data_IF_289510429436
#
_entry.id   IF_289510429436
#
_cell.length_a   1.000
_cell.length_b   1.000
_cell.length_c   1.000
_cell.angle_alpha   90.00
_cell.angle_beta   90.00
_cell.angle_gamma   90.00
#
_symmetry.space_group_name_H-M   'P 1'
#
loop_
_entity.id
_entity.type
_entity.pdbx_description
1 polymer ?
#
# COMPACT_ATOMS: atom_id res chain seq x y z
N UNK A 1 24.99 -39.11 13.80
CA UNK A 1 24.26 -39.30 12.40
C UNK A 1 25.35 -38.68 11.36
N UNK A 2 25.79 -39.54 11.09
CA UNK A 2 26.16 -39.18 9.19
C UNK A 2 25.16 -39.13 8.00
N UNK A 3 24.37 -37.69 7.99
CA UNK A 3 23.48 -37.58 6.79
C UNK A 3 24.30 -37.17 5.81
N UNK A 4 24.47 -38.17 4.70
CA UNK A 4 24.96 -37.79 3.64
C UNK A 4 24.12 -36.97 2.96
N UNK A 5 24.37 -36.14 1.92
CA UNK A 5 24.12 -35.03 1.22
C UNK A 5 23.47 -35.51 0.08
N UNK A 6 21.95 -36.34 0.10
CA UNK A 6 21.19 -36.28 -1.31
C UNK A 6 20.22 -35.77 -1.65
N UNK A 7 19.26 -36.27 -3.00
CA UNK A 7 18.54 -34.66 -3.99
C UNK A 7 17.88 -34.35 -2.56
N UNK A 8 17.70 -33.17 -2.41
CA UNK A 8 16.83 -31.93 -1.91
C UNK A 8 17.31 -31.91 -0.61
N UNK A 9 18.59 -32.69 0.21
CA UNK A 9 19.22 -32.46 1.48
C UNK A 9 20.54 -31.27 1.52
N UNK A 10 20.62 -30.08 1.69
CA UNK A 10 22.01 -29.64 1.97
C UNK A 10 22.66 -29.36 3.43
N UNK A 11 23.93 -29.84 3.29
CA UNK A 11 24.37 -29.80 5.01
C UNK A 11 24.88 -27.93 4.93
N UNK A 12 25.54 -27.36 5.78
CA UNK A 12 26.06 -26.71 5.91
C UNK A 12 26.22 -26.03 7.15
N UNK A 13 27.60 -25.45 7.24
CA UNK A 13 28.14 -25.84 8.33
C UNK A 13 28.10 -24.07 9.20
N UNK A 14 27.96 -23.88 10.26
CA UNK A 14 27.93 -22.44 11.36
C UNK A 14 28.72 -21.62 11.08
N UNK A 15 29.82 -21.95 10.85
CA UNK A 15 31.22 -21.34 10.61
C UNK A 15 31.09 -20.53 9.32
N UNK A 16 30.16 -20.79 8.22
CA UNK A 16 30.54 -20.59 6.99
C UNK A 16 28.97 -20.88 6.12
N UNK A 17 28.02 -20.01 6.99
CA UNK A 17 26.46 -19.98 6.30
C UNK A 17 26.37 -19.51 4.85
N UNK A 18 25.86 -20.09 3.53
CA UNK A 18 26.02 -19.48 2.08
C UNK A 18 24.90 -18.95 2.36
N UNK A 19 24.32 -17.63 1.78
CA UNK A 19 23.24 -16.95 1.55
C UNK A 19 22.31 -17.53 0.39
N UNK A 20 23.08 -18.15 -0.87
CA UNK A 20 22.58 -18.84 -1.53
C UNK A 20 22.23 -19.83 -1.25
N UNK A 21 22.68 -20.88 -0.20
CA UNK A 21 21.73 -22.16 0.27
C UNK A 21 20.74 -21.66 1.23
N UNK A 22 21.05 -21.07 2.02
CA UNK A 22 19.69 -19.83 2.54
C UNK A 22 18.19 -19.57 1.90
N UNK A 23 18.90 -19.11 1.00
CA UNK A 23 17.59 -18.33 0.20
C UNK A 23 18.01 -18.57 -1.51
N UNK A 24 18.02 -19.68 -1.81
CA UNK A 24 17.59 -19.96 -3.77
C UNK A 24 16.67 -19.32 -4.19
N UNK A 25 17.56 -18.13 -5.07
CA UNK A 25 16.81 -17.34 -6.04
C UNK A 25 16.41 -16.22 -5.53
N UNK A 26 16.95 -16.06 -4.30
CA UNK A 26 16.58 -14.48 -3.38
C UNK A 26 15.08 -14.66 -2.60
N UNK A 27 14.46 -16.20 -2.53
CA UNK A 27 13.63 -16.47 -1.60
C UNK A 27 13.71 -16.51 -0.11
N UNK A 28 12.97 -15.75 0.40
CA UNK A 28 13.45 -15.83 2.02
C UNK A 28 12.45 -17.30 2.63
N UNK A 29 12.98 -18.06 3.63
CA UNK A 29 12.75 -19.43 4.33
C UNK A 29 12.97 -20.51 3.49
N UNK A 30 13.79 -20.82 4.37
CA UNK A 30 14.29 -22.39 3.93
C UNK A 30 13.63 -22.85 5.32
N UNK A 31 13.41 -24.59 5.40
CA UNK A 31 13.27 -25.57 6.23
C UNK A 31 14.85 -25.50 6.56
N UNK A 32 15.16 -25.26 7.64
CA UNK A 32 16.47 -25.26 8.25
C UNK A 32 16.42 -26.72 9.45
N UNK A 33 17.20 -27.60 10.05
CA UNK A 33 17.36 -27.94 10.86
C UNK A 33 18.69 -27.96 11.59
N UNK A 34 18.38 -27.49 12.59
CA UNK A 34 19.61 -27.33 13.81
C UNK A 34 19.96 -28.09 14.21
N UNK A 35 21.20 -28.96 14.72
CA UNK A 35 22.15 -28.83 15.73
C UNK A 35 21.95 -28.46 16.96
N UNK A 36 22.28 -28.56 18.39
CA UNK A 36 22.09 -27.83 19.58
C UNK A 36 23.42 -26.85 19.55
N UNK A 37 24.39 -27.44 18.82
CA UNK A 37 25.86 -27.10 19.31
C UNK A 37 25.99 -26.13 17.91
N UNK A 38 25.06 -26.33 17.01
CA UNK A 38 24.98 -25.46 15.54
C UNK A 38 24.52 -23.72 16.16
N UNK A 39 23.39 -24.04 16.70
CA UNK A 39 22.28 -22.97 17.26
C UNK A 39 23.02 -22.56 18.51
N UNK A 40 23.92 -22.65 19.17
CA UNK A 40 24.66 -22.73 20.53
C UNK A 40 25.76 -21.28 19.83
N UNK A 41 25.91 -21.86 18.89
CA UNK A 41 27.06 -21.01 18.11
C UNK A 41 27.00 -19.80 17.09
N UNK A 42 25.69 -20.26 16.65
CA UNK A 42 25.11 -18.66 16.25
C UNK A 42 25.48 -17.37 17.25
N UNK A 43 24.86 -17.76 18.53
CA UNK A 43 25.03 -16.84 19.13
C UNK A 43 26.08 -15.98 19.20
N UNK A 44 26.90 -16.59 19.22
CA UNK A 44 28.98 -16.38 19.42
C UNK A 44 29.12 -16.06 18.13
N UNK A 45 28.87 -16.30 17.22
CA UNK A 45 29.24 -15.79 15.49
C UNK A 45 28.81 -14.19 15.18
N UNK A 46 26.98 -14.08 15.57
CA UNK A 46 26.45 -12.77 15.10
C UNK A 46 26.35 -12.12 16.34
N UNK A 47 26.32 -12.67 17.52
CA UNK A 47 25.58 -12.17 19.12
C UNK A 47 24.05 -11.86 19.11
N UNK A 48 23.81 -10.56 19.92
CA UNK A 48 22.60 -10.64 20.18
C UNK A 48 23.13 -9.14 20.30
N UNK A 49 21.54 -8.10 20.30
CA UNK A 49 21.26 -6.64 20.96
C UNK A 49 21.86 -6.33 22.52
N UNK A 50 22.13 -7.61 23.26
CA UNK A 50 22.20 -7.53 24.62
C UNK A 50 23.74 -7.61 24.55
N UNK A 51 24.33 -8.68 23.40
CA UNK A 51 26.12 -9.15 23.88
C UNK A 51 26.43 -9.03 22.45
N UNK A 52 27.77 -8.65 21.89
CA UNK A 52 28.44 -8.62 21.06
C UNK A 52 29.05 -9.41 20.49
N UNK A 53 29.32 -9.80 19.05
CA UNK A 53 29.51 -11.14 18.32
C UNK A 53 31.30 -11.33 18.79
N UNK A 54 31.65 -12.81 19.43
CA UNK A 54 32.66 -12.98 19.79
C UNK A 54 33.74 -13.20 18.98
N UNK A 55 33.08 -14.12 17.59
CA UNK A 55 33.96 -14.67 16.18
C UNK A 55 33.82 -13.65 15.60
N UNK A 56 33.40 -12.86 15.32
CA UNK A 56 32.94 -11.99 13.74
C UNK A 56 33.38 -10.58 14.36
N UNK A 57 34.80 -10.03 14.23
CA UNK A 57 35.71 -8.92 14.61
C UNK A 57 34.61 -7.60 13.96
N UNK A 58 34.01 -6.59 14.64
CA UNK A 58 33.16 -5.37 14.03
C UNK A 58 32.22 -5.88 13.10
N UNK A 59 31.57 -6.62 13.39
CA UNK A 59 30.29 -7.31 13.13
C UNK A 59 28.92 -6.68 14.27
N UNK A 60 27.67 -5.82 13.99
CA UNK A 60 26.81 -5.91 14.77
C UNK A 60 25.80 -6.29 14.05
N UNK A 61 24.48 -6.52 14.92
CA UNK A 61 23.66 -6.70 14.54
C UNK A 61 22.72 -5.67 13.81
N UNK A 62 22.00 -5.62 12.58
CA UNK A 62 20.96 -4.82 12.32
C UNK A 62 20.33 -4.28 12.97
N UNK A 63 20.09 -2.63 13.78
CA UNK A 63 19.04 -1.91 14.21
C UNK A 63 17.28 -2.13 13.70
N UNK A 64 16.42 -2.44 14.49
CA UNK A 64 15.05 -2.01 13.49
C UNK A 64 14.66 -0.84 13.20
N UNK A 65 14.35 -0.61 12.37
CA UNK A 65 13.52 0.70 12.06
C UNK A 65 12.20 1.11 13.09
N UNK A 66 11.75 0.03 13.05
CA UNK A 66 10.43 0.08 13.69
C UNK A 66 10.15 -1.16 14.62
N UNK A 67 9.77 -0.78 15.96
CA UNK A 67 9.87 -1.64 17.43
C UNK A 67 8.36 -2.20 17.15
N UNK A 68 7.21 -2.43 16.50
CA UNK A 68 6.84 -3.45 16.37
C UNK A 68 6.11 -3.90 14.74
N UNK A 69 6.35 -5.06 14.31
CA UNK A 69 5.74 -5.06 12.29
C UNK A 69 4.55 -5.11 12.10
N UNK A 70 3.47 -5.19 13.57
CA UNK A 70 2.35 -4.92 12.63
C UNK A 70 1.72 -3.63 13.18
N UNK A 71 2.17 -3.13 11.76
CA UNK A 71 1.15 -2.00 11.33
C UNK A 71 -0.34 -1.36 11.53
N UNK A 72 -1.51 -2.54 12.02
CA UNK A 72 -2.48 -2.92 12.00
C UNK A 72 -3.10 -2.71 12.79
N UNK A 73 -1.95 -2.86 14.15
CA UNK A 73 -2.53 -2.82 15.38
C UNK A 73 -1.85 -1.15 15.67
N UNK A 74 -0.35 -0.73 15.50
CA UNK A 74 -0.26 0.78 15.43
C UNK A 74 -1.24 1.43 15.11
N UNK A 75 -2.20 1.76 13.92
CA UNK A 75 -2.82 2.50 13.21
C UNK A 75 -4.53 2.21 13.90
N UNK A 76 -4.61 1.33 14.70
CA UNK A 76 -5.91 1.19 15.41
C UNK A 76 -5.57 1.44 16.96
N UNK A 77 -4.67 1.68 17.47
CA UNK A 77 -4.22 2.32 18.62
C UNK A 77 -5.20 3.83 18.87
N UNK A 78 -5.58 3.88 20.02
CA UNK A 78 -6.23 4.69 20.29
C UNK A 78 -5.88 6.85 20.34
N UNK A 79 -4.41 6.75 20.50
CA UNK A 79 -3.17 7.08 20.26
C UNK A 79 -4.17 8.20 19.14
N UNK A 80 -3.46 7.47 18.30
CA UNK A 80 -3.89 7.17 16.63
C UNK A 80 -5.23 7.58 16.37
N UNK A 81 -6.12 6.78 16.65
CA UNK A 81 -7.50 7.09 16.08
C UNK A 81 -7.96 8.41 16.45
N UNK A 82 -7.51 8.94 17.97
CA UNK A 82 -8.14 10.21 18.75
C UNK A 82 -7.83 11.22 18.09
N UNK A 83 -6.24 10.90 16.90
CA UNK A 83 -5.60 12.28 16.01
C UNK A 83 -6.25 12.39 14.82
N UNK A 84 -6.54 11.22 14.48
CA UNK A 84 -6.93 11.11 13.19
C UNK A 84 -8.24 11.33 12.63
N UNK A 85 -8.98 12.38 11.54
CA UNK A 85 -10.28 12.64 11.23
C UNK A 85 -10.69 11.29 10.41
N UNK A 86 -12.26 11.69 10.80
CA UNK A 86 -12.91 10.36 10.20
C UNK A 86 -12.79 10.26 8.71
N UNK A 87 -12.75 8.67 8.05
CA UNK A 87 -12.57 9.02 7.31
C UNK A 87 -13.49 9.23 5.65
N UNK A 88 -13.24 10.05 5.08
CA UNK A 88 -14.10 10.52 3.63
C UNK A 88 -14.54 9.60 2.83
N UNK A 89 -15.91 8.73 3.09
CA UNK A 89 -16.13 7.62 2.27
C UNK A 89 -16.86 8.05 0.87
N UNK A 90 -16.94 9.61 0.49
CA UNK A 90 -17.57 9.87 -0.56
C UNK A 90 -16.49 10.08 -1.73
N UNK A 91 -15.70 9.10 -2.87
CA UNK A 91 -15.18 9.64 -3.81
C UNK A 91 -16.39 10.12 -4.88
N UNK A 92 -16.80 11.43 -4.72
CA UNK A 92 -17.37 11.46 -6.68
C UNK A 92 -16.40 11.85 -7.66
N UNK A 93 -16.27 10.75 -8.21
CA UNK A 93 -15.59 10.65 -9.56
C UNK A 93 -16.71 10.94 -10.63
N UNK A 94 -17.04 12.55 -11.45
CA UNK A 94 -17.52 12.78 -12.79
C UNK A 94 -16.83 12.82 -14.10
N UNK A 95 -17.40 11.56 -14.51
CA UNK A 95 -16.86 11.42 -16.45
C UNK A 95 -17.85 12.92 -16.87
N UNK A 96 -16.64 13.15 -17.00
CA UNK A 96 -16.67 14.75 -17.58
C UNK A 96 -17.11 14.13 -19.53
N UNK A 97 -18.25 14.55 -19.54
CA UNK A 97 -19.13 14.56 -20.86
C UNK A 97 -19.15 15.82 -21.82
N UNK A 98 -18.89 16.02 -22.69
CA UNK A 98 -18.92 16.55 -23.51
C UNK A 98 -20.02 17.72 -23.70
N UNK A 99 -19.79 18.99 -23.27
CA UNK A 99 -21.15 19.92 -23.20
C UNK A 99 -21.86 19.87 -24.50
N UNK A 100 -21.33 20.12 -25.59
CA UNK A 100 -21.66 20.17 -27.08
C UNK A 100 -22.47 19.55 -27.68
N UNK A 101 -22.08 17.78 -27.54
CA UNK A 101 -22.50 16.48 -27.64
C UNK A 101 -23.68 16.37 -26.46
N UNK A 102 -24.18 17.36 -24.84
CA UNK A 102 -24.78 16.54 -24.26
C UNK A 102 -26.03 17.73 -24.13
N UNK A 103 -26.70 18.18 -24.72
CA UNK A 103 -27.69 19.67 -24.25
C UNK A 103 -28.21 19.78 -22.58
N UNK A 104 -28.56 18.54 -21.87
CA UNK A 104 -28.65 18.51 -20.30
C UNK A 104 -27.61 19.30 -19.68
N UNK A 105 -26.66 19.11 -19.74
CA UNK A 105 -25.06 19.30 -19.55
C UNK A 105 -24.70 20.54 -19.70
N UNK A 106 -24.93 21.10 -21.09
CA UNK A 106 -24.94 22.39 -21.59
C UNK A 106 -25.48 23.75 -21.13
N UNK A 107 -26.79 22.79 -20.77
CA UNK A 107 -28.19 23.52 -20.16
C UNK A 107 -27.70 23.95 -18.35
N UNK A 108 -26.57 23.18 -17.90
CA UNK A 108 -26.61 22.75 -16.35
C UNK A 108 -25.44 23.75 -16.37
N UNK A 109 -24.24 23.73 -17.06
CA UNK A 109 -23.35 24.84 -17.35
C UNK A 109 -23.78 25.87 -17.97
N UNK A 110 -24.54 25.88 -18.70
CA UNK A 110 -25.21 27.43 -19.34
C UNK A 110 -25.66 28.58 -18.18
N UNK A 111 -26.07 27.50 -17.24
CA UNK A 111 -27.65 28.11 -16.38
C UNK A 111 -27.61 29.82 -16.11
N UNK A 112 -28.51 30.40 -16.73
CA UNK A 112 -28.83 31.78 -16.21
C UNK A 112 -29.80 31.36 -14.91
N UNK A 113 -29.72 32.08 -13.98
CA UNK A 113 -30.98 32.22 -13.37
C UNK A 113 -32.36 32.47 -13.86
N UNK A 114 -33.15 31.47 -13.40
CA UNK A 114 -34.38 31.15 -14.21
C UNK A 114 -35.15 32.79 -14.60
N UNK A 115 -35.29 33.04 -16.08
CA UNK A 115 -36.37 34.16 -16.66
C UNK A 115 -37.50 34.01 -15.59
N UNK A 116 -38.47 35.02 -15.15
CA UNK A 116 -39.49 34.51 -14.85
C UNK A 116 -40.20 34.24 -16.52
N UNK A 117 -41.53 33.69 -15.96
CA UNK A 117 -42.17 33.37 -17.18
C UNK A 117 -42.47 34.89 -17.84
N UNK A 118 -42.49 34.74 -19.19
CA UNK A 118 -42.52 36.23 -19.95
C UNK A 118 -44.03 35.17 -20.83
N UNK A 119 -44.96 36.33 -20.80
CA UNK A 119 -45.99 35.62 -21.19
C UNK A 119 -45.84 35.72 -23.14
N UNK A 120 -46.79 35.10 -23.55
CA UNK A 120 -46.84 34.93 -24.72
C UNK A 120 -47.07 36.28 -26.10
N UNK A 121 -45.92 36.47 -26.73
CA UNK A 121 -46.13 37.52 -27.84
C UNK A 121 -47.51 37.63 -28.56
N UNK A 122 -48.20 39.01 -28.49
CA UNK A 122 -49.60 39.22 -29.29
C UNK A 122 -49.19 38.79 -30.67
N UNK A 123 -50.32 38.34 -31.67
CA UNK A 123 -50.21 38.24 -32.80
C UNK A 123 -50.54 39.88 -33.54
N UNK A 124 -49.60 40.06 -34.70
CA UNK A 124 -50.56 41.52 -35.25
C UNK A 124 -51.51 41.56 -36.02
N UNK A 125 -52.90 42.38 -35.83
CA UNK A 125 -53.63 42.42 -36.27
C UNK A 125 -53.42 42.67 -37.98
N UNK A 126 -54.11 42.01 -39.13
CA UNK A 126 -53.86 42.50 -40.46
C UNK A 126 -55.01 44.03 -40.55
N UNK A 127 -54.43 45.08 -41.46
CA UNK A 127 -55.13 45.84 -42.16
C UNK A 127 -55.79 45.45 -43.45
N UNK A 128 -57.02 45.50 -44.10
CA UNK A 128 -57.19 45.10 -45.39
C UNK A 128 -57.80 46.54 -45.79
N UNK A 129 -56.98 46.67 -47.00
CA UNK A 129 -57.69 48.10 -48.02
C UNK A 129 -57.80 47.68 -48.69
N UNK A 130 -59.43 47.28 -49.23
CA UNK A 130 -60.34 47.65 -50.19
C UNK A 130 -60.09 49.13 -50.48
N UNK A 131 -59.96 49.14 -52.09
CA UNK A 131 -60.07 50.63 -52.90
C UNK A 131 -61.35 51.31 -52.33
#
# INVERSE_FOLDING_TARGET
MCMHAGKGITLQNVNKLNLLRLAPGGHVGRFCIWTESAFRKLDELYGTWRKPASLKIGYNLPMHKMTNTDLSRILKSEEIQKALRTPTKTINRRVLKNPLKNLRIMLKMLKPKKPGKKGAPAKPKAYNYTC
#
